data_IF_823289204522
#
_entry.id   IF_823289204522
#
_cell.length_a   1.000
_cell.length_b   1.000
_cell.length_c   1.000
_cell.angle_alpha   90.00
_cell.angle_beta   90.00
_cell.angle_gamma   90.00
#
_symmetry.space_group_name_H-M   'P 1'
#
loop_
_entity.id
_entity.type
_entity.pdbx_description
1 polymer ?
#
# COMPACT_ATOMS: atom_id res chain seq x y z
N UNK A 1 -6.98 30.30 -8.10
CA UNK A 1 -6.79 29.96 -9.08
C UNK A 1 -5.89 29.31 -10.08
N UNK A 2 -4.75 30.49 -9.93
CA UNK A 2 -3.01 30.54 -10.14
C UNK A 2 -2.28 29.07 -9.38
N UNK A 3 -2.93 29.43 -8.17
CA UNK A 3 -2.06 28.12 -7.09
C UNK A 3 -2.56 27.10 -6.78
N UNK A 4 -3.54 26.90 -7.46
CA UNK A 4 -4.44 25.31 -7.46
C UNK A 4 -3.76 24.74 -8.99
N UNK A 5 -3.27 25.35 -9.59
CA UNK A 5 -2.84 25.25 -11.25
C UNK A 5 -1.45 24.64 -10.73
N UNK A 6 -0.40 25.54 -9.98
CA UNK A 6 1.12 25.52 -9.55
C UNK A 6 1.20 23.68 -8.94
N UNK A 7 -0.23 24.00 -8.03
CA UNK A 7 0.08 22.66 -6.64
C UNK A 7 -0.50 21.71 -8.02
N UNK A 8 -0.95 21.76 -8.85
CA UNK A 8 -1.89 20.61 -9.84
C UNK A 8 -0.56 19.99 -10.60
N UNK A 9 -0.19 20.96 -10.95
CA UNK A 9 1.54 20.67 -12.16
C UNK A 9 2.58 20.11 -11.30
N UNK A 10 2.85 20.42 -10.05
CA UNK A 10 3.72 19.86 -9.06
C UNK A 10 3.28 18.66 -8.74
N UNK A 11 1.94 17.90 -8.68
CA UNK A 11 1.65 16.64 -8.52
C UNK A 11 1.68 15.82 -9.79
N UNK A 12 1.48 16.52 -10.95
CA UNK A 12 1.58 15.67 -12.08
C UNK A 12 2.95 15.66 -13.08
N UNK A 13 3.98 16.32 -12.11
CA UNK A 13 5.37 16.30 -12.55
C UNK A 13 6.26 15.80 -11.54
N UNK A 14 5.56 15.20 -10.77
CA UNK A 14 6.00 13.83 -9.28
C UNK A 14 7.26 12.98 -9.39
N UNK A 15 7.42 12.71 -11.31
CA UNK A 15 8.33 11.27 -11.26
C UNK A 15 8.42 10.48 -10.95
N UNK A 16 8.51 8.92 -11.65
CA UNK A 16 8.99 7.66 -11.13
C UNK A 16 8.09 7.31 -9.63
N UNK A 17 6.56 8.08 -9.17
CA UNK A 17 5.80 7.24 -8.27
C UNK A 17 4.63 6.57 -9.11
N UNK A 18 5.08 5.74 -8.94
CA UNK A 18 3.70 4.63 -9.36
C UNK A 18 2.50 4.07 -8.84
N UNK A 19 1.06 4.25 -8.83
CA UNK A 19 0.56 3.53 -8.09
C UNK A 19 -0.02 2.51 -9.11
N UNK A 20 0.20 1.22 -8.23
CA UNK A 20 -0.25 -0.12 -8.78
C UNK A 20 -1.07 -1.10 -7.44
N UNK A 21 -1.32 -2.41 -8.08
CA UNK A 21 -2.68 -3.27 -7.45
C UNK A 21 -2.20 -2.96 -6.02
N UNK A 22 -0.94 -2.85 -5.80
CA UNK A 22 -0.41 -3.56 -4.36
C UNK A 22 0.16 -2.22 -3.79
N UNK A 23 0.42 -1.21 -4.41
CA UNK A 23 0.74 -0.48 -3.48
C UNK A 23 1.20 1.27 -4.22
N UNK A 24 2.39 1.90 -3.71
CA UNK A 24 3.15 3.05 -4.31
C UNK A 24 4.50 2.42 -4.50
N UNK A 25 5.01 2.20 -5.77
CA UNK A 25 6.51 1.65 -6.56
C UNK A 25 6.68 2.83 -6.92
N UNK A 26 8.17 2.93 -7.47
CA UNK A 26 8.81 3.00 -8.26
C UNK A 26 9.04 2.57 -10.16
N UNK A 27 7.79 0.97 -9.97
CA UNK A 27 7.55 0.79 -11.29
C UNK A 27 6.02 0.25 -11.36
N UNK A 28 6.03 0.73 -12.65
CA UNK A 28 4.38 1.18 -13.26
C UNK A 28 3.73 -0.87 -13.09
N UNK A 29 4.83 -1.93 -12.96
CA UNK A 29 4.36 -3.21 -13.08
C UNK A 29 4.95 -3.73 -11.57
N UNK A 30 4.16 -4.92 -10.93
CA UNK A 30 4.55 -5.63 -10.22
C UNK A 30 5.77 -6.72 -10.72
N UNK A 31 7.08 -6.74 -10.20
CA UNK A 31 8.31 -7.50 -10.45
C UNK A 31 7.91 -8.99 -9.47
N UNK A 32 6.86 -9.46 -10.17
CA UNK A 32 6.19 -10.98 -9.35
C UNK A 32 7.10 -12.13 -10.05
N UNK A 33 8.05 -13.00 -9.31
CA UNK A 33 8.32 -14.20 -9.70
C UNK A 33 7.44 -15.05 -9.59
N UNK A 34 6.86 -16.40 -10.41
CA UNK A 34 6.43 -17.37 -10.34
C UNK A 34 7.02 -18.32 -10.52
N UNK A 35 6.52 -19.56 -9.54
CA UNK A 35 7.47 -20.57 -9.80
C UNK A 35 7.08 -21.77 -8.87
N UNK A 36 7.00 -23.00 -9.16
CA UNK A 36 7.11 -24.44 -8.81
C UNK A 36 8.42 -25.18 -8.02
N UNK A 37 8.16 -24.82 -6.17
CA UNK A 37 9.13 -25.41 -5.77
C UNK A 37 9.83 -26.85 -5.88
N UNK A 38 10.60 -27.72 -5.15
CA UNK A 38 10.90 -28.81 -5.94
C UNK A 38 9.61 -29.80 -5.35
N UNK A 39 8.89 -29.43 -5.00
CA UNK A 39 7.36 -30.71 -3.75
C UNK A 39 6.23 -30.30 -5.44
N UNK A 40 6.18 -29.34 -6.31
CA UNK A 40 5.17 -29.00 -7.20
C UNK A 40 4.28 -27.56 -6.38
N UNK A 41 4.92 -27.29 -4.98
CA UNK A 41 3.92 -26.15 -4.73
C UNK A 41 4.16 -24.90 -5.30
N UNK A 42 3.34 -24.04 -6.00
CA UNK A 42 3.17 -22.94 -6.33
C UNK A 42 3.84 -22.14 -5.42
N UNK A 43 4.32 -20.59 -6.33
CA UNK A 43 4.89 -19.77 -5.29
C UNK A 43 4.94 -18.38 -6.40
N UNK A 44 4.35 -17.29 -5.61
CA UNK A 44 4.80 -16.06 -6.16
C UNK A 44 5.08 -15.28 -4.95
N UNK A 45 6.13 -14.69 -5.50
CA UNK A 45 6.91 -13.79 -4.89
C UNK A 45 7.04 -12.51 -5.75
N UNK A 46 6.90 -11.27 -4.84
CA UNK A 46 6.68 -9.99 -5.47
C UNK A 46 7.86 -8.98 -4.94
N UNK A 47 8.36 -8.06 -5.72
CA UNK A 47 9.02 -7.17 -4.90
C UNK A 47 8.46 -6.02 -3.91
N UNK A 48 9.13 -5.69 -3.24
CA UNK A 48 8.37 -4.96 -2.20
C UNK A 48 8.10 -3.42 -2.93
N UNK A 49 6.97 -2.82 -2.52
CA UNK A 49 6.84 -1.46 -2.72
C UNK A 49 6.91 -0.13 -1.79
N UNK A 50 7.44 0.87 -1.96
CA UNK A 50 7.86 1.58 -0.95
C UNK A 50 7.08 2.61 -0.22
N UNK A 51 5.36 1.80 -0.32
CA UNK A 51 4.19 1.71 0.64
C UNK A 51 3.24 0.71 0.09
N UNK A 52 3.02 -0.65 0.84
CA UNK A 52 1.85 -1.49 0.50
C UNK A 52 1.03 -1.04 1.21
N UNK A 53 -0.01 -1.26 0.05
CA UNK A 53 -1.39 -1.11 1.09
C UNK A 53 -1.77 -1.70 1.93
N UNK A 54 -2.00 -3.30 2.03
CA UNK A 54 -2.26 -3.73 2.87
C UNK A 54 -1.52 -3.41 4.49
N UNK A 55 -0.15 -2.97 4.64
CA UNK A 55 0.39 -2.60 5.47
C UNK A 55 -0.38 -1.79 5.97
N UNK A 56 -0.80 -0.70 5.42
CA UNK A 56 -1.08 0.43 5.91
C UNK A 56 -2.86 0.03 6.36
N UNK A 57 -3.71 -0.62 5.40
CA UNK A 57 -4.99 -1.32 5.87
C UNK A 57 -4.69 -2.10 7.65
N UNK A 58 -3.83 -2.73 7.15
CA UNK A 58 -3.24 -3.67 8.68
C UNK A 58 -3.02 -2.75 9.64
N UNK A 59 -2.29 -2.10 9.55
CA UNK A 59 -2.10 -0.59 10.44
C UNK A 59 -3.32 -0.41 10.67
N UNK A 60 -4.06 1.02 9.83
CA UNK A 60 -5.57 0.80 10.13
C UNK A 60 -6.25 0.32 11.02
N UNK A 61 -7.02 -0.87 10.85
CA UNK A 61 -7.51 -2.17 11.42
C UNK A 61 -7.16 -2.42 12.75
N UNK A 62 -5.66 -2.43 12.98
CA UNK A 62 -5.29 -2.58 14.42
C UNK A 62 -5.51 -1.17 15.27
N UNK A 63 -5.13 -0.17 14.87
CA UNK A 63 -5.50 1.08 15.70
C UNK A 63 -6.96 1.49 15.80
N UNK A 64 -8.00 1.14 14.87
CA UNK A 64 -9.23 0.80 14.99
C UNK A 64 -9.53 0.08 16.04
N UNK A 65 -9.24 -1.38 16.17
CA UNK A 65 -10.09 -2.28 17.02
C UNK A 65 -9.02 -1.64 18.63
N UNK A 66 -7.91 -1.58 18.64
CA UNK A 66 -7.54 -0.91 19.72
C UNK A 66 -8.65 0.16 20.61
N UNK A 67 -9.04 1.26 19.58
CA UNK A 67 -9.78 1.79 20.06
C UNK A 67 -11.24 1.62 20.16
N UNK A 68 -12.24 0.96 19.41
CA UNK A 68 -13.20 0.19 20.02
C UNK A 68 -13.10 -0.69 21.45
N UNK A 69 -12.06 -1.57 21.31
CA UNK A 69 -11.40 -1.92 22.64
C UNK A 69 -11.89 -1.07 24.04
N UNK A 70 -11.04 -0.09 23.95
CA UNK A 70 -10.65 0.98 25.01
C UNK A 70 -12.56 1.20 25.30
N UNK A 71 -12.98 1.82 23.93
CA UNK A 71 -14.37 2.43 23.55
C UNK A 71 -15.56 1.66 24.93
N UNK A 72 -15.34 -0.04 24.08
CA UNK A 72 -15.87 -0.71 25.11
C UNK A 72 -15.82 -0.87 26.90
N UNK A 73 -14.01 -0.92 26.83
CA UNK A 73 -14.16 -1.27 29.07
C UNK A 73 -14.29 0.38 29.08
N UNK A 74 -14.55 1.21 28.66
CA UNK A 74 -15.19 2.94 29.01
C UNK A 74 -16.81 3.35 29.51
N UNK A 75 -17.72 1.98 28.86
CA UNK A 75 -18.77 2.14 29.43
C UNK A 75 -19.20 0.64 29.93
N UNK A 76 -18.21 -0.54 30.03
CA UNK A 76 -18.73 -1.48 31.12
C UNK A 76 -18.12 -1.05 32.33
#
# INVERSE_FOLDING_TARGET
>A
MKTILILLTALLFQGCFYFNDRGVSGRYYNGCKEYYDAMGIYHKECDENLVDYKTVTDGVKKGVDVSVQTTKNLFE
#
